data_IF_510419966880
#
_entry.id   IF_510419966880
#
_cell.length_a   1.000
_cell.length_b   1.000
_cell.length_c   1.000
_cell.angle_alpha   90.00
_cell.angle_beta   90.00
_cell.angle_gamma   90.00
#
_symmetry.space_group_name_H-M   'P 1'
#
loop_
_entity.id
_entity.type
_entity.pdbx_description
1 polymer ?
#
# COMPACT_ATOMS: atom_id res chain seq x y z
N UNK A 1 -3.13 -15.76 -90.36
CA UNK A 1 -3.40 -15.22 -92.08
C UNK A 1 -2.11 -14.25 -91.48
N UNK A 2 -1.25 -14.26 -92.57
CA UNK A 2 0.41 -13.59 -92.51
C UNK A 2 -0.17 -12.17 -92.67
N UNK A 3 0.03 -10.89 -92.23
CA UNK A 3 0.12 -9.93 -92.31
C UNK A 3 0.74 -9.17 -93.65
N UNK A 4 -0.23 -8.81 -94.66
CA UNK A 4 0.14 -8.05 -94.90
C UNK A 4 1.65 -7.05 -95.51
N UNK A 5 3.20 -7.17 -96.64
CA UNK A 5 3.74 -6.06 -96.07
C UNK A 5 3.26 -4.66 -95.98
N UNK A 6 2.25 -4.05 -96.69
CA UNK A 6 1.51 -3.10 -96.51
C UNK A 6 1.04 -2.87 -94.89
N UNK A 7 0.09 -3.98 -94.19
CA UNK A 7 -0.12 -3.45 -92.78
C UNK A 7 0.68 -3.60 -91.32
N UNK A 8 1.87 -4.13 -91.77
CA UNK A 8 3.05 -3.87 -91.12
C UNK A 8 3.82 -2.27 -91.25
N UNK A 9 3.60 -1.18 -92.32
CA UNK A 9 4.24 -0.41 -92.67
C UNK A 9 3.41 0.56 -92.18
N UNK A 10 2.28 0.42 -92.07
CA UNK A 10 0.56 1.08 -91.93
C UNK A 10 0.96 1.91 -90.42
N UNK A 11 1.15 0.95 -89.61
CA UNK A 11 1.48 1.17 -88.45
C UNK A 11 3.12 2.46 -88.19
N UNK A 12 3.31 2.39 -88.78
CA UNK A 12 4.75 3.26 -88.93
C UNK A 12 4.70 4.58 -89.43
N UNK A 13 3.48 4.92 -90.58
CA UNK A 13 3.31 5.69 -91.15
C UNK A 13 3.14 7.15 -89.70
N UNK A 14 2.40 7.35 -89.23
CA UNK A 14 2.52 8.27 -88.38
C UNK A 14 3.77 8.84 -87.43
N UNK A 15 4.87 7.65 -87.25
CA UNK A 15 6.23 7.93 -86.62
C UNK A 15 6.98 8.67 -87.88
N UNK A 16 6.97 7.75 -88.89
CA UNK A 16 7.66 8.75 -90.27
C UNK A 16 7.02 9.98 -90.59
N UNK A 17 6.57 10.45 -90.50
CA UNK A 17 5.47 11.79 -90.28
C UNK A 17 6.62 12.62 -89.61
N UNK A 18 6.33 12.13 -87.96
CA UNK A 18 6.88 12.99 -87.22
C UNK A 18 8.55 12.61 -86.92
N UNK A 19 8.87 12.04 -87.99
CA UNK A 19 10.46 11.74 -87.73
C UNK A 19 11.30 10.94 -86.66
N UNK A 20 10.71 10.48 -85.80
CA UNK A 20 10.39 9.35 -84.75
C UNK A 20 10.90 7.97 -84.99
N UNK A 21 11.07 7.54 -86.04
CA UNK A 21 11.56 6.13 -86.27
C UNK A 21 12.81 6.60 -86.35
N UNK A 22 13.50 4.82 -85.90
CA UNK A 22 15.07 5.03 -85.88
C UNK A 22 15.69 5.04 -87.41
N UNK A 23 16.65 4.66 -87.69
CA UNK A 23 17.23 4.80 -89.10
C UNK A 23 16.95 3.79 -89.66
N UNK A 24 17.12 2.25 -88.95
CA UNK A 24 17.26 1.24 -89.25
C UNK A 24 15.53 1.36 -90.26
N UNK A 25 14.84 1.62 -89.31
CA UNK A 25 13.35 1.71 -89.52
C UNK A 25 12.37 2.54 -90.62
N UNK A 26 13.17 3.87 -90.86
CA UNK A 26 13.26 4.73 -91.75
C UNK A 26 13.64 4.22 -92.99
N UNK A 27 14.91 3.62 -93.19
CA UNK A 27 15.12 3.00 -94.82
C UNK A 27 14.23 2.21 -95.16
N UNK A 28 13.59 1.25 -94.33
CA UNK A 28 12.57 0.02 -94.69
C UNK A 28 11.59 0.60 -95.08
N UNK A 29 10.98 1.97 -94.32
CA UNK A 29 9.36 2.80 -94.52
C UNK A 29 9.74 3.07 -96.19
N UNK A 30 10.37 4.18 -95.91
CA UNK A 30 11.05 5.04 -97.06
C UNK A 30 11.07 4.23 -98.12
N UNK A 31 12.09 3.14 -98.34
CA UNK A 31 11.94 1.86 -99.75
C UNK A 31 10.68 1.53 -99.63
N UNK A 32 9.83 1.16 -99.37
CA UNK A 32 8.35 0.48 -99.16
C UNK A 32 7.47 1.57 -100.02
N UNK A 33 7.76 3.00 -99.58
CA UNK A 33 7.07 4.01 -100.29
C UNK A 33 7.38 4.45 -101.53
N UNK A 34 8.45 4.01 -102.07
CA UNK A 34 9.05 4.04 -103.15
C UNK A 34 8.17 2.76 -104.29
N UNK A 35 7.92 2.00 -104.05
CA UNK A 35 7.25 1.24 -104.31
C UNK A 35 5.52 0.87 -104.17
N UNK A 36 4.93 1.38 -103.24
CA UNK A 36 3.75 1.31 -102.97
C UNK A 36 2.72 2.90 -103.38
N UNK A 37 1.54 2.75 -103.78
CA UNK A 37 1.04 3.94 -104.03
C UNK A 37 -0.10 4.14 -102.91
N UNK A 38 -0.80 3.38 -102.64
CA UNK A 38 -1.74 3.13 -101.28
C UNK A 38 -0.89 4.04 -100.14
N UNK A 39 0.12 3.26 -99.45
CA UNK A 39 0.69 3.78 -98.36
C UNK A 39 1.42 5.09 -98.36
N UNK A 40 1.21 5.57 -99.91
CA UNK A 40 1.80 7.05 -100.05
C UNK A 40 0.82 8.05 -99.90
N UNK A 41 -0.29 7.32 -100.29
CA UNK A 41 -1.73 8.15 -100.33
C UNK A 41 -2.35 8.72 -98.84
N UNK A 42 -1.96 7.30 -98.14
CA UNK A 42 -2.27 7.69 -96.64
C UNK A 42 -1.26 8.45 -95.65
N UNK A 43 0.12 8.04 -96.07
CA UNK A 43 0.83 9.13 -95.98
C UNK A 43 0.72 10.56 -95.82
N UNK A 44 0.47 11.42 -97.12
CA UNK A 44 -0.32 12.20 -97.51
C UNK A 44 -1.26 13.07 -96.66
N UNK A 45 -2.69 11.78 -96.70
CA UNK A 45 -2.78 12.24 -95.53
C UNK A 45 -2.83 12.49 -94.00
N UNK A 46 -2.09 11.79 -93.62
CA UNK A 46 -1.59 12.06 -92.33
C UNK A 46 -0.65 13.43 -92.22
N UNK A 47 0.12 13.93 -93.83
CA UNK A 47 0.90 15.21 -93.56
C UNK A 47 -0.47 16.30 -93.54
N UNK A 48 -1.44 16.46 -94.03
CA UNK A 48 -2.37 16.99 -94.43
C UNK A 48 -3.14 17.34 -93.27
N UNK A 49 -3.79 16.03 -92.46
CA UNK A 49 -4.02 16.75 -90.99
C UNK A 49 -2.99 17.31 -89.99
N UNK A 50 -1.63 16.80 -89.73
CA UNK A 50 -0.45 17.30 -88.98
C UNK A 50 -0.37 18.52 -89.43
N UNK A 51 -0.55 19.25 -90.77
CA UNK A 51 -0.80 20.27 -91.44
C UNK A 51 -1.65 21.47 -90.81
N UNK A 52 -2.65 20.95 -90.91
CA UNK A 52 -3.77 21.71 -90.59
C UNK A 52 -3.98 21.70 -88.90
N UNK A 53 -3.27 20.88 -87.97
CA UNK A 53 -3.17 21.22 -86.07
C UNK A 53 -2.26 21.91 -86.14
N UNK A 54 -1.33 21.84 -86.63
CA UNK A 54 -0.10 23.13 -87.24
C UNK A 54 -0.44 24.85 -87.16
N UNK A 55 -1.73 24.50 -88.45
CA UNK A 55 -2.24 26.22 -88.38
C UNK A 55 -2.90 26.68 -87.62
N UNK A 56 -3.64 25.44 -86.68
CA UNK A 56 -4.62 26.13 -85.34
C UNK A 56 -3.49 26.46 -84.43
N UNK A 57 -2.32 25.95 -84.10
CA UNK A 57 -1.34 25.84 -82.82
C UNK A 57 -1.26 27.30 -83.10
N UNK A 58 -1.58 28.03 -84.19
CA UNK A 58 -0.85 29.80 -84.14
C UNK A 58 -1.41 30.47 -82.90
N UNK A 59 -2.45 29.59 -82.80
CA UNK A 59 -3.41 30.92 -81.47
C UNK A 59 -2.56 30.53 -80.08
N UNK A 60 -1.33 30.99 -79.23
CA UNK A 60 -1.40 31.20 -78.27
C UNK A 60 -2.12 31.46 -76.86
N UNK A 61 -2.23 30.48 -75.99
CA UNK A 61 -3.67 30.67 -74.84
C UNK A 61 -3.26 32.71 -74.33
N UNK A 62 -4.51 32.86 -73.88
CA UNK A 62 -4.97 34.19 -73.30
C UNK A 62 -4.00 34.20 -72.09
N UNK A 63 -3.41 35.48 -71.42
CA UNK A 63 -2.54 35.35 -70.73
C UNK A 63 -2.77 35.33 -69.45
N UNK A 64 -4.86 35.74 -69.26
CA UNK A 64 -5.70 35.23 -68.42
C UNK A 64 -5.65 33.84 -67.89
N UNK A 65 -5.23 33.14 -68.79
CA UNK A 65 -5.64 31.43 -68.52
C UNK A 65 -4.23 31.30 -68.15
N UNK A 66 -3.20 31.48 -68.29
CA UNK A 66 -1.86 31.47 -68.09
C UNK A 66 -1.40 32.00 -66.70
N UNK A 67 -2.07 33.03 -66.46
CA UNK A 67 -1.65 33.12 -64.91
C UNK A 67 -2.83 32.90 -64.04
N UNK A 68 -3.90 32.24 -64.37
CA UNK A 68 -5.21 31.22 -63.24
C UNK A 68 -4.48 30.51 -63.25
N UNK A 69 -3.80 29.29 -63.74
CA UNK A 69 -3.35 28.05 -63.96
C UNK A 69 -2.27 28.41 -62.54
N UNK A 70 -1.11 29.37 -62.90
CA UNK A 70 0.10 29.22 -62.08
C UNK A 70 -0.41 29.29 -60.59
N UNK A 71 -1.79 30.55 -60.65
CA UNK A 71 -1.98 31.13 -59.29
C UNK A 71 -2.69 29.64 -58.58
N UNK A 72 -3.02 28.43 -59.55
CA UNK A 72 -3.64 27.04 -58.68
C UNK A 72 -2.41 26.18 -58.60
N UNK A 73 -1.75 26.45 -58.90
CA UNK A 73 -0.56 25.51 -59.08
C UNK A 73 1.04 25.87 -58.16
N UNK A 74 0.83 27.55 -57.84
CA UNK A 74 1.72 28.01 -56.48
C UNK A 74 3.27 27.94 -57.07
N UNK A 75 3.97 27.51 -56.61
CA UNK A 75 5.21 27.25 -56.16
C UNK A 75 6.16 26.00 -57.33
N UNK A 76 4.91 25.70 -57.37
CA UNK A 76 5.19 23.65 -58.67
C UNK A 76 4.71 24.45 -59.84
N UNK A 77 4.43 25.06 -60.40
CA UNK A 77 4.02 25.90 -61.86
C UNK A 77 5.53 25.97 -62.53
N UNK A 78 6.53 25.80 -61.82
CA UNK A 78 7.52 25.69 -62.64
C UNK A 78 8.09 24.05 -62.53
N UNK A 79 7.88 23.30 -61.94
CA UNK A 79 8.24 21.98 -62.19
C UNK A 79 7.92 21.41 -63.06
N UNK A 80 8.99 20.57 -63.80
CA UNK A 80 8.71 19.93 -65.27
C UNK A 80 7.43 18.34 -64.72
N UNK A 81 6.70 18.16 -65.72
CA UNK A 81 5.77 17.36 -65.66
C UNK A 81 5.38 16.01 -65.40
N UNK A 82 6.95 15.62 -65.76
CA UNK A 82 7.39 14.14 -65.78
C UNK A 82 7.77 13.88 -64.03
N UNK A 83 7.81 14.96 -63.14
CA UNK A 83 8.10 14.57 -61.77
C UNK A 83 6.84 14.83 -61.02
N UNK A 84 5.62 14.43 -61.63
CA UNK A 84 4.46 14.61 -61.25
C UNK A 84 4.70 12.78 -60.32
N UNK A 85 3.98 12.22 -59.24
CA UNK A 85 3.97 11.28 -58.73
C UNK A 85 2.01 10.94 -59.37
N UNK A 86 2.01 10.50 -59.94
CA UNK A 86 0.66 9.34 -60.30
C UNK A 86 0.16 9.77 -61.94
N UNK A 87 -0.84 8.73 -62.28
CA UNK A 87 -1.73 8.85 -63.35
C UNK A 87 -2.96 10.01 -63.55
N UNK A 88 -2.57 11.32 -63.83
CA UNK A 88 -3.72 11.99 -64.28
C UNK A 88 -4.28 13.11 -62.72
N UNK A 89 -3.73 12.93 -61.68
CA UNK A 89 -4.03 14.01 -60.31
C UNK A 89 -3.28 15.15 -60.57
N UNK A 90 -3.43 16.20 -60.93
CA UNK A 90 -3.27 17.60 -60.43
C UNK A 90 -2.65 17.94 -58.81
N UNK A 91 -1.39 18.11 -58.53
CA UNK A 91 -1.03 18.69 -57.20
C UNK A 91 -1.94 20.01 -56.52
N UNK A 92 -2.49 19.59 -55.56
CA UNK A 92 -2.98 20.80 -54.68
C UNK A 92 -2.48 20.90 -53.41
N UNK A 93 -2.19 21.79 -53.18
CA UNK A 93 -1.31 22.48 -51.72
C UNK A 93 -2.24 22.26 -50.75
N UNK A 94 -3.87 21.78 -50.89
CA UNK A 94 -4.84 21.66 -49.68
C UNK A 94 -4.55 19.93 -49.20
N UNK A 95 -4.59 19.25 -50.28
CA UNK A 95 -4.50 17.68 -50.28
C UNK A 95 -3.00 17.44 -49.50
N UNK A 96 -1.86 18.10 -50.02
CA UNK A 96 -0.28 17.61 -49.25
C UNK A 96 -0.57 18.26 -47.92
N UNK A 97 -1.24 19.39 -47.71
CA UNK A 97 -1.35 20.04 -45.67
C UNK A 97 -2.01 19.27 -45.04
N UNK A 98 -3.47 18.62 -46.04
CA UNK A 98 -4.46 17.43 -45.04
C UNK A 98 -3.52 16.25 -45.11
N UNK A 99 -2.39 15.84 -45.96
CA UNK A 99 -2.27 14.77 -45.53
C UNK A 99 -0.88 14.08 -44.67
N UNK A 100 -0.11 15.62 -44.57
CA UNK A 100 0.89 15.73 -43.54
C UNK A 100 0.12 16.17 -42.37
N UNK A 101 -1.22 16.55 -42.11
CA UNK A 101 -1.90 16.84 -40.88
C UNK A 101 -2.10 15.45 -40.17
N UNK A 102 -2.65 14.80 -41.31
CA UNK A 102 -2.98 13.21 -40.78
C UNK A 102 -2.28 12.50 -40.53
N UNK A 103 -0.89 12.40 -41.41
CA UNK A 103 0.03 11.46 -41.15
C UNK A 103 1.24 12.18 -39.62
N UNK A 104 1.29 13.41 -39.68
CA UNK A 104 1.80 13.85 -37.83
C UNK A 104 0.74 13.75 -36.80
N UNK A 105 -0.72 13.78 -36.95
CA UNK A 105 -1.49 13.36 -35.95
C UNK A 105 -1.42 11.47 -35.75
N UNK A 106 -1.35 10.67 -36.56
CA UNK A 106 -1.28 9.25 -36.25
C UNK A 106 0.54 8.74 -35.21
N UNK A 107 1.34 9.48 -35.97
CA UNK A 107 2.61 9.48 -35.37
C UNK A 107 2.66 9.91 -33.68
N UNK A 108 1.61 11.42 -33.30
CA UNK A 108 1.62 11.41 -31.87
C UNK A 108 0.37 10.98 -30.91
N UNK A 109 -0.24 10.44 -31.94
CA UNK A 109 -1.21 9.75 -31.23
C UNK A 109 -0.66 7.92 -30.64
N UNK A 110 0.01 7.69 -31.21
CA UNK A 110 1.28 6.83 -31.28
C UNK A 110 1.39 6.59 -30.06
N UNK A 111 2.51 7.88 -30.18
CA UNK A 111 3.39 8.24 -28.96
C UNK A 111 2.76 8.18 -27.36
N UNK A 112 2.06 9.25 -27.77
CA UNK A 112 1.03 9.77 -27.00
C UNK A 112 0.47 7.95 -25.73
N UNK A 113 0.13 6.81 -26.72
CA UNK A 113 -0.80 5.49 -26.31
C UNK A 113 0.65 4.84 -25.21
N UNK A 114 1.60 4.59 -26.54
CA UNK A 114 3.25 3.97 -25.75
C UNK A 114 3.84 4.36 -24.97
N UNK A 115 3.40 5.70 -24.63
CA UNK A 115 3.73 7.02 -23.08
C UNK A 115 2.74 6.40 -21.93
N UNK A 116 1.29 6.41 -22.38
CA UNK A 116 0.69 6.06 -21.54
C UNK A 116 0.59 4.56 -20.95
N UNK A 117 0.77 3.55 -22.28
CA UNK A 117 1.02 2.32 -21.55
C UNK A 117 2.54 2.04 -20.97
N UNK A 118 3.22 2.68 -20.92
CA UNK A 118 4.58 2.51 -20.42
C UNK A 118 4.64 3.17 -18.95
N UNK A 119 3.38 4.08 -18.81
CA UNK A 119 3.83 4.62 -17.72
C UNK A 119 2.66 3.67 -16.89
N UNK A 120 1.80 2.93 -17.15
CA UNK A 120 0.58 2.17 -16.39
C UNK A 120 1.70 0.90 -15.96
N UNK A 121 2.57 0.45 -16.96
CA UNK A 121 3.83 -0.92 -16.88
C UNK A 121 4.32 -0.31 -15.61
N UNK A 122 5.41 1.14 -15.57
CA UNK A 122 6.17 1.22 -14.64
C UNK A 122 5.83 1.42 -13.74
N UNK A 123 4.25 1.89 -13.21
CA UNK A 123 3.53 2.39 -11.86
C UNK A 123 3.57 1.50 -11.37
N UNK A 124 3.95 1.54 -9.76
CA UNK A 124 4.40 0.54 -8.83
C UNK A 124 3.02 0.10 -8.66
N UNK A 125 3.45 -1.17 -8.14
CA UNK A 125 1.90 -2.30 -7.94
C UNK A 125 1.94 -1.65 -6.32
N UNK A 126 0.58 -1.41 -5.80
CA UNK A 126 0.54 -1.11 -4.37
C UNK A 126 0.98 -2.40 -3.81
N UNK A 127 1.61 -2.63 -2.91
CA UNK A 127 2.27 -3.79 -1.73
C UNK A 127 1.22 -4.20 -1.42
N UNK A 128 1.26 -5.33 -1.82
CA UNK A 128 0.35 -6.66 -0.92
C UNK A 128 0.61 -6.83 0.33
N UNK A 129 -0.02 -7.07 0.90
CA UNK A 129 -0.03 -7.24 2.56
C UNK A 129 -0.32 -9.01 2.70
N UNK A 130 0.15 -9.64 2.90
CA UNK A 130 -0.14 -11.47 3.27
C UNK A 130 0.05 -11.89 4.78
N UNK A 131 0.12 -11.01 5.63
CA UNK A 131 0.61 -11.98 6.70
C UNK A 131 0.39 -10.40 8.01
N UNK A 132 -1.19 -9.93 7.68
CA UNK A 132 -1.56 -8.94 8.64
C UNK A 132 -1.69 -9.25 10.14
N UNK A 133 -2.47 -10.52 9.75
CA UNK A 133 -2.59 -10.91 11.47
C UNK A 133 -1.19 -11.04 12.60
N UNK A 134 -0.36 -11.52 11.78
CA UNK A 134 0.91 -11.33 12.04
C UNK A 134 1.89 -10.39 12.50
N UNK A 135 1.85 -9.62 11.35
CA UNK A 135 2.19 -7.93 11.83
C UNK A 135 1.11 -7.55 12.70
N UNK A 136 0.24 -7.27 12.71
CA UNK A 136 -0.99 -6.53 13.59
C UNK A 136 -0.19 -7.22 14.86
N UNK A 137 -0.18 -8.24 14.91
CA UNK A 137 0.16 -9.11 16.71
C UNK A 137 1.61 -8.60 17.06
N UNK A 138 2.35 -8.60 16.01
CA UNK A 138 3.78 -8.29 16.05
C UNK A 138 4.00 -6.07 17.08
N UNK A 139 2.95 -5.49 16.50
CA UNK A 139 2.68 -4.17 16.35
C UNK A 139 2.35 -4.21 18.16
N UNK A 140 1.23 -4.86 18.34
CA UNK A 140 0.54 -4.97 19.56
C UNK A 140 1.20 -5.35 20.51
N UNK A 141 1.89 -6.74 20.11
CA UNK A 141 3.13 -6.78 21.65
C UNK A 141 3.98 -5.98 21.69
N UNK A 142 4.58 -5.24 20.38
CA UNK A 142 5.66 -3.98 20.87
C UNK A 142 4.81 -3.08 21.90
N UNK A 143 3.39 -2.80 21.02
CA UNK A 143 2.79 -1.39 21.70
C UNK A 143 2.29 -2.05 23.39
N UNK A 144 1.98 -3.25 23.61
CA UNK A 144 1.43 -3.84 25.11
C UNK A 144 2.97 -3.82 26.02
N UNK A 145 4.05 -4.30 25.69
CA UNK A 145 5.40 -4.26 25.86
C UNK A 145 5.79 -2.81 26.23
N UNK A 146 5.54 -2.01 25.90
CA UNK A 146 6.14 -0.54 26.51
C UNK A 146 4.68 0.32 26.96
N UNK A 147 3.52 -0.30 27.40
CA UNK A 147 2.21 0.54 27.41
C UNK A 147 1.70 -0.23 28.69
N UNK A 148 1.45 -0.12 29.94
CA UNK A 148 1.09 -0.50 30.58
C UNK A 148 1.80 -1.46 32.08
N UNK A 149 1.15 -2.05 33.08
CA UNK A 149 1.17 -2.80 34.20
C UNK A 149 2.34 -3.80 34.12
N UNK A 150 1.83 -4.58 33.06
CA UNK A 150 2.55 -5.60 32.56
C UNK A 150 3.29 -5.97 31.28
N UNK A 151 4.10 -5.09 31.10
CA UNK A 151 5.16 -5.18 30.03
C UNK A 151 6.07 -6.74 29.49
N UNK A 152 5.52 -7.51 30.83
CA UNK A 152 5.90 -8.55 30.44
C UNK A 152 5.37 -9.32 29.73
N UNK A 153 3.62 -9.23 29.31
CA UNK A 153 2.93 -9.97 28.78
C UNK A 153 3.65 -9.37 27.11
N UNK A 154 3.40 -8.21 27.07
CA UNK A 154 3.74 -8.04 25.70
C UNK A 154 5.27 -8.60 24.82
N UNK A 155 6.36 -8.49 25.56
CA UNK A 155 7.55 -9.00 25.59
C UNK A 155 7.35 -10.17 24.89
N UNK A 156 6.78 -11.18 25.93
CA UNK A 156 6.47 -12.74 25.74
C UNK A 156 6.02 -12.90 24.34
N UNK A 157 4.57 -12.44 24.42
CA UNK A 157 4.07 -12.30 22.83
C UNK A 157 4.87 -11.68 21.44
N UNK A 158 5.97 -11.03 22.04
CA UNK A 158 6.42 -10.00 20.59
C UNK A 158 7.90 -11.22 20.55
N UNK A 159 8.22 -12.26 21.33
CA UNK A 159 8.86 -13.35 21.27
C UNK A 159 8.62 -14.59 20.68
N UNK A 160 7.46 -14.73 20.98
CA UNK A 160 6.99 -15.78 20.36
C UNK A 160 6.51 -15.26 18.91
N UNK A 161 5.59 -14.26 18.13
CA UNK A 161 6.10 -13.86 16.98
C UNK A 161 7.42 -13.69 16.27
N UNK A 162 8.63 -13.82 16.98
CA UNK A 162 9.77 -14.01 16.17
C UNK A 162 10.08 -15.63 16.21
N UNK A 163 9.45 -16.37 16.63
CA UNK A 163 9.97 -17.97 16.57
C UNK A 163 10.50 -18.44 18.07
N UNK A 164 10.31 -17.85 18.92
CA UNK A 164 10.35 -18.29 20.24
C UNK A 164 9.28 -19.51 20.45
N UNK A 165 10.27 -20.19 20.82
CA UNK A 165 10.50 -21.94 21.66
C UNK A 165 9.83 -21.59 23.17
N UNK A 166 8.28 -21.56 23.34
CA UNK A 166 8.63 -21.56 24.85
C UNK A 166 8.12 -22.47 25.20
N UNK A 167 8.11 -23.76 24.54
CA UNK A 167 7.92 -25.32 25.37
C UNK A 167 6.61 -25.57 24.94
N UNK A 168 6.20 -26.66 25.43
CA UNK A 168 4.85 -27.35 25.62
C UNK A 168 3.56 -26.45 26.46
N UNK A 169 2.67 -26.15 26.21
CA UNK A 169 1.67 -26.07 27.00
C UNK A 169 1.46 -26.35 28.31
N UNK A 170 1.16 -26.05 29.57
CA UNK A 170 0.92 -25.84 30.88
C UNK A 170 -0.09 -25.94 31.29
N UNK A 171 -0.53 -26.57 32.42
CA UNK A 171 -1.62 -26.14 33.32
C UNK A 171 -1.41 -24.62 34.20
N UNK A 172 -2.39 -24.11 33.79
CA UNK A 172 -2.27 -22.67 35.40
C UNK A 172 -3.19 -22.92 36.35
N UNK A 173 -2.58 -22.32 37.20
CA UNK A 173 -3.70 -22.76 38.83
C UNK A 173 -3.80 -21.23 38.73
N UNK A 174 -5.16 -20.63 39.31
CA UNK A 174 -5.12 -19.04 39.39
C UNK A 174 -4.86 -18.89 40.96
N UNK A 175 -4.22 -17.53 40.78
CA UNK A 175 -3.99 -17.32 42.65
C UNK A 175 -5.17 -17.63 43.14
N UNK A 176 -4.92 -18.22 44.43
CA UNK A 176 -5.95 -18.59 45.26
C UNK A 176 -6.94 -17.03 45.37
N UNK A 177 -8.55 -17.08 45.08
CA UNK A 177 -9.30 -16.64 45.25
C UNK A 177 -9.68 -16.28 46.88
N UNK A 178 -9.61 -15.01 47.19
CA UNK A 178 -9.66 -14.19 48.52
C UNK A 178 -11.04 -14.75 48.97
N UNK A 179 -11.46 -15.84 50.03
CA UNK A 179 -13.12 -15.94 50.45
C UNK A 179 -13.13 -14.47 51.93
N UNK A 180 -13.93 -13.67 51.20
CA UNK A 180 -14.36 -12.70 51.52
C UNK A 180 -13.89 -11.00 50.92
N UNK A 181 -14.33 -11.48 49.77
CA UNK A 181 -14.18 -10.11 49.25
C UNK A 181 -15.32 -9.02 48.96
N UNK A 182 -14.79 -7.53 49.66
CA UNK A 182 -15.97 -6.73 49.94
C UNK A 182 -15.90 -5.31 49.05
N UNK A 183 -17.35 -5.27 48.77
CA UNK A 183 -16.84 -4.12 47.65
C UNK A 183 -16.43 -3.22 48.00
N UNK A 184 -15.87 -2.30 46.96
CA UNK A 184 -15.36 -1.20 47.16
C UNK A 184 -15.54 -0.08 46.06
N UNK A 185 -15.27 1.35 45.99
CA UNK A 185 -15.76 2.07 44.72
C UNK A 185 -14.87 2.16 44.04
N UNK A 186 -14.89 2.71 42.81
CA UNK A 186 -14.37 2.67 41.53
C UNK A 186 -12.96 3.13 41.59
N UNK A 187 -12.94 4.63 42.80
CA UNK A 187 -11.96 5.51 42.85
C UNK A 187 -10.88 4.86 43.50
N UNK A 188 -11.45 3.40 44.67
CA UNK A 188 -10.41 3.10 45.47
C UNK A 188 -9.52 2.40 44.63
N UNK A 189 -10.21 1.40 43.67
CA UNK A 189 -10.05 0.64 42.72
C UNK A 189 -8.78 1.64 42.23
N UNK A 190 -9.39 2.57 41.14
CA UNK A 190 -8.15 3.81 40.56
C UNK A 190 -7.38 3.63 41.43
N UNK A 191 -7.48 4.08 43.01
CA UNK A 191 -6.25 4.86 43.48
C UNK A 191 -5.23 3.37 44.00
N UNK A 192 -5.83 2.63 43.91
CA UNK A 192 -4.51 1.33 44.28
C UNK A 192 -3.91 1.03 42.65
N UNK A 193 -4.54 1.04 41.33
CA UNK A 193 -3.71 0.80 40.30
C UNK A 193 -2.92 1.64 39.87
N UNK A 194 -3.13 3.07 40.52
CA UNK A 194 -2.43 4.26 40.19
C UNK A 194 -1.34 4.29 41.07
N UNK A 195 -1.05 3.74 42.44
CA UNK A 195 -0.24 3.92 43.13
C UNK A 195 0.33 2.45 42.79
N UNK A 196 0.05 1.29 41.85
CA UNK A 196 1.29 1.03 41.57
C UNK A 196 2.19 1.16 40.42
N UNK A 197 1.76 2.01 39.37
CA UNK A 197 2.01 2.33 38.44
C UNK A 197 3.17 3.65 38.81
N UNK A 198 2.63 4.45 39.46
CA UNK A 198 3.83 5.52 40.16
C UNK A 198 4.26 5.14 41.03
N UNK A 199 4.65 3.80 41.88
CA UNK A 199 5.22 3.25 42.68
C UNK A 199 6.58 3.48 42.03
N UNK A 200 7.68 4.12 43.03
CA UNK A 200 9.12 4.75 42.81
C UNK A 200 10.20 4.17 42.96
N UNK A 201 10.12 2.55 43.36
CA UNK A 201 10.85 1.45 43.76
C UNK A 201 11.52 0.82 42.33
N UNK A 202 13.17 0.61 42.95
CA UNK A 202 13.65 0.04 42.52
C UNK A 202 13.48 -1.35 42.02
N UNK A 203 12.77 -2.30 41.04
CA UNK A 203 12.68 -3.68 40.99
C UNK A 203 13.21 -4.48 40.11
N UNK A 204 14.13 -5.74 40.24
CA UNK A 204 14.51 -6.63 39.24
C UNK A 204 13.83 -7.61 39.98
N UNK A 205 13.76 -9.10 38.86
CA UNK A 205 13.13 -10.19 39.39
C UNK A 205 12.85 -11.08 37.79
N UNK A 206 12.44 -12.33 38.39
CA UNK A 206 11.47 -13.19 37.16
C UNK A 206 10.45 -12.92 37.36
N UNK A 207 9.87 -12.61 36.71
CA UNK A 207 8.35 -12.86 36.10
C UNK A 207 8.10 -13.63 35.30
N UNK A 208 6.74 -14.96 35.84
CA UNK A 208 6.30 -15.73 34.73
C UNK A 208 5.27 -15.21 34.02
N UNK A 209 4.84 -15.48 32.88
CA UNK A 209 3.66 -15.02 32.06
C UNK A 209 2.54 -16.18 31.75
N UNK A 210 1.64 -16.48 31.28
CA UNK A 210 0.52 -17.33 30.92
C UNK A 210 0.22 -17.08 30.22
N UNK A 211 -0.29 -17.60 28.79
CA UNK A 211 -1.46 -17.38 28.08
C UNK A 211 -2.03 -18.74 27.59
N UNK A 212 -3.34 -18.21 27.51
CA UNK A 212 -4.16 -19.86 27.26
C UNK A 212 -3.99 -19.52 25.82
N UNK A 213 -4.08 -21.50 25.60
CA UNK A 213 -4.07 -21.52 24.19
C UNK A 213 -5.33 -22.25 23.92
N UNK A 214 -6.74 -21.56 24.48
CA UNK A 214 -7.68 -21.88 24.00
C UNK A 214 -8.27 -23.42 24.27
N UNK A 215 -7.31 -24.34 24.50
CA UNK A 215 -7.69 -25.50 24.25
C UNK A 215 -7.77 -26.14 26.12
N UNK A 216 -7.14 -24.91 27.05
CA UNK A 216 -7.38 -25.57 28.78
C UNK A 216 -5.84 -25.65 28.79
N UNK A 217 -4.89 -25.11 28.49
CA UNK A 217 -3.95 -25.08 28.58
C UNK A 217 -3.23 -23.69 28.16
N UNK A 218 -1.81 -23.26 28.93
CA UNK A 218 -0.95 -22.42 28.58
C UNK A 218 0.05 -22.40 27.83
N UNK A 219 0.27 -21.17 26.96
CA UNK A 219 2.10 -20.93 26.76
C UNK A 219 2.30 -19.91 27.95
N UNK A 220 3.90 -20.54 28.50
CA UNK A 220 4.33 -20.12 29.47
C UNK A 220 5.93 -19.45 29.13
N UNK A 221 5.68 -18.67 29.84
CA UNK A 221 7.30 -17.89 29.45
C UNK A 221 8.15 -17.18 31.00
N UNK A 222 9.18 -17.34 31.09
CA UNK A 222 10.07 -16.01 31.97
C UNK A 222 10.89 -15.20 31.59
N UNK A 223 10.26 -14.06 32.23
CA UNK A 223 10.64 -12.82 31.61
C UNK A 223 11.89 -12.14 32.88
N UNK A 224 13.28 -11.96 32.48
CA UNK A 224 13.94 -11.25 33.64
C UNK A 224 13.58 -9.77 33.15
N UNK A 225 12.89 -8.83 34.53
CA UNK A 225 12.67 -8.19 34.39
C UNK A 225 13.58 -6.95 35.54
N UNK A 226 14.04 -5.55 35.04
CA UNK A 226 14.51 -4.62 36.28
C UNK A 226 13.78 -3.21 35.81
N UNK A 227 13.23 -2.42 36.41
CA UNK A 227 12.75 -1.69 36.57
C UNK A 227 12.92 -0.62 37.09
N UNK A 228 13.89 0.76 37.20
CA UNK A 228 13.92 1.83 37.76
C UNK A 228 13.53 3.00 37.23
N UNK A 229 12.99 3.66 38.35
CA UNK A 229 12.18 4.73 38.29
C UNK A 229 12.78 6.40 37.22
N UNK A 230 12.54 6.53 36.50
CA UNK A 230 13.18 7.34 35.61
C UNK A 230 13.74 6.64 34.73
N UNK A 231 14.43 5.87 34.45
CA UNK A 231 15.29 5.20 33.39
C UNK A 231 14.49 4.36 32.71
N UNK A 232 13.10 3.52 33.08
CA UNK A 232 12.50 2.92 32.50
C UNK A 232 12.72 1.18 33.28
N UNK A 233 11.99 0.22 31.97
CA UNK A 233 11.64 -1.14 32.43
C UNK A 233 12.97 -1.54 31.52
N UNK A 234 13.47 -2.54 32.05
CA UNK A 234 14.45 -3.44 31.22
C UNK A 234 13.99 -5.23 31.02
N UNK A 235 13.82 -5.51 30.11
CA UNK A 235 13.22 -7.24 29.52
C UNK A 235 13.87 -8.13 29.40
N UNK A 236 14.05 -9.19 29.54
CA UNK A 236 15.14 -10.29 28.79
C UNK A 236 13.82 -11.35 29.06
N UNK A 237 13.28 -11.82 27.38
CA UNK A 237 12.29 -13.07 27.20
C UNK A 237 13.23 -14.47 27.31
N UNK A 238 13.19 -15.20 28.26
CA UNK A 238 13.53 -16.60 28.06
C UNK A 238 13.09 -17.71 27.60
N UNK A 239 14.03 -18.48 26.67
CA UNK A 239 13.27 -19.69 26.05
C UNK A 239 12.92 -20.89 26.99
N UNK A 240 12.74 -22.32 26.46
CA UNK A 240 12.17 -23.13 26.74
C UNK A 240 13.14 -23.90 27.92
N UNK A 241 14.98 -23.43 27.06
CA UNK A 241 15.82 -23.96 28.13
C UNK A 241 16.35 -23.15 29.01
N UNK A 242 15.80 -21.95 29.09
CA UNK A 242 16.51 -20.92 30.16
C UNK A 242 17.31 -20.06 29.74
N UNK A 243 17.26 -19.64 28.17
CA UNK A 243 18.38 -18.61 27.32
C UNK A 243 17.59 -17.87 27.24
N UNK A 244 18.37 -16.96 26.92
CA UNK A 244 17.75 -15.43 26.77
C UNK A 244 17.99 -15.28 25.60
N UNK A 245 16.23 -15.17 24.92
CA UNK A 245 15.41 -15.29 23.32
C UNK A 245 15.81 -13.75 22.86
N UNK A 246 15.11 -12.98 23.83
CA UNK A 246 15.18 -11.85 23.28
C UNK A 246 15.30 -10.45 24.24
N UNK A 247 15.83 -9.67 24.10
CA UNK A 247 16.10 -8.42 25.09
C UNK A 247 15.50 -7.10 24.51
N UNK A 248 14.62 -6.64 25.41
CA UNK A 248 14.24 -5.03 25.39
C UNK A 248 13.79 -3.94 26.52
N UNK A 249 14.60 -2.57 25.98
CA UNK A 249 14.45 -1.78 26.88
C UNK A 249 12.97 -0.73 26.31
N UNK A 250 12.54 -0.41 27.17
CA UNK A 250 11.47 0.47 27.51
C UNK A 250 10.87 1.75 28.26
N UNK A 251 10.95 2.51 27.56
CA UNK A 251 10.90 3.81 28.45
C UNK A 251 9.96 3.85 29.66
N UNK A 252 10.01 5.03 30.28
CA UNK A 252 8.98 5.52 31.50
C UNK A 252 7.54 6.16 30.63
N UNK A 253 7.19 5.36 29.67
CA UNK A 253 5.48 6.27 29.60
C UNK A 253 4.57 5.87 30.97
N UNK A 254 4.05 6.85 31.36
CA UNK A 254 3.28 6.78 32.37
C UNK A 254 1.74 7.32 31.85
N UNK A 255 0.61 6.08 32.23
CA UNK A 255 -0.41 6.89 31.53
C UNK A 255 -1.00 8.29 32.27
N UNK A 256 -1.46 8.80 31.36
CA UNK A 256 -2.02 10.37 31.60
C UNK A 256 -3.13 10.07 32.65
N UNK A 257 -3.93 8.88 32.53
CA UNK A 257 -5.31 8.72 33.31
C UNK A 257 -5.37 7.65 32.99
N UNK A 258 -5.89 6.74 35.19
CA UNK A 258 -6.53 5.42 35.10
C UNK A 258 -7.37 5.96 35.46
N UNK A 259 -8.62 5.18 34.66
CA UNK A 259 -10.20 5.92 34.75
C UNK A 259 -10.49 4.07 34.61
N UNK A 260 -11.85 4.12 35.59
CA UNK A 260 -12.67 2.70 35.47
C UNK A 260 -13.14 2.46 34.04
N UNK A 261 -13.05 1.27 33.53
CA UNK A 261 -14.50 1.14 32.70
C UNK A 261 -15.84 1.31 33.12
N UNK A 262 -16.65 1.89 32.24
CA UNK A 262 -18.42 1.60 32.74
C UNK A 262 -18.81 -0.09 33.25
N UNK A 263 -19.55 -0.35 33.87
CA UNK A 263 -20.34 -1.09 34.26
C UNK A 263 -19.68 -2.55 35.05
N UNK A 264 -18.02 -1.69 35.22
CA UNK A 264 -17.39 -2.67 36.16
C UNK A 264 -17.28 -2.04 37.42
N UNK A 265 -17.40 -3.31 38.32
CA UNK A 265 -17.75 -3.35 39.74
C UNK A 265 -16.23 -3.80 40.24
N UNK A 266 -16.08 -3.12 41.44
CA UNK A 266 -14.78 -3.90 42.11
C UNK A 266 -15.08 -4.47 43.58
N UNK A 267 -14.16 -5.31 44.08
CA UNK A 267 -14.05 -5.60 45.51
C UNK A 267 -12.94 -6.32 45.84
N UNK A 268 -12.35 -5.85 47.42
CA UNK A 268 -10.98 -5.71 47.53
C UNK A 268 -11.20 -7.08 48.55
N UNK A 269 -9.69 -7.73 48.45
CA UNK A 269 -9.65 -8.75 49.60
C UNK A 269 -9.57 -8.13 51.26
N UNK A 270 -10.64 -8.49 51.94
CA UNK A 270 -10.56 -8.48 53.15
C UNK A 270 -9.07 -8.59 54.01
N UNK A 271 -8.73 -9.54 54.04
CA UNK A 271 -7.32 -10.07 54.47
C UNK A 271 -6.21 -10.18 53.63
N UNK A 272 -4.62 -9.48 53.73
CA UNK A 272 -3.42 -10.00 52.56
C UNK A 272 -3.38 -11.45 52.28
N UNK A 273 -3.42 -11.81 51.37
CA UNK A 273 -2.57 -13.23 51.12
C UNK A 273 -1.38 -13.27 50.46
N UNK A 274 -0.82 -14.60 50.27
CA UNK A 274 0.88 -14.22 50.17
C UNK A 274 0.83 -14.21 48.34
N UNK A 275 1.92 -13.84 47.61
CA UNK A 275 1.36 -13.65 46.22
C UNK A 275 3.68 -13.65 46.36
N UNK A 276 3.62 -14.23 45.24
CA UNK A 276 5.51 -14.16 44.77
C UNK A 276 6.52 -13.81 46.22
N UNK A 277 5.79 -14.73 47.67
CA UNK A 277 6.47 -14.46 48.74
C UNK A 277 6.35 -13.72 49.86
N UNK A 278 5.53 -12.71 49.10
CA UNK A 278 4.79 -11.13 50.05
C UNK A 278 3.60 -11.05 49.99
N UNK A 279 3.37 -10.13 51.20
CA UNK A 279 1.71 -9.90 51.35
C UNK A 279 0.82 -8.96 50.47
N UNK A 280 0.28 -9.85 49.90
CA UNK A 280 -0.44 -8.83 48.62
C UNK A 280 -1.82 -8.40 49.50
N UNK A 281 -2.59 -7.23 49.34
CA UNK A 281 -3.85 -6.89 48.83
C UNK A 281 -4.53 -7.14 47.30
N UNK A 282 -6.19 -8.12 47.52
CA UNK A 282 -6.42 -8.59 45.97
C UNK A 282 -7.41 -7.42 45.81
N UNK A 283 -7.22 -7.33 44.43
CA UNK A 283 -8.28 -6.08 43.98
C UNK A 283 -8.91 -6.79 43.29
N UNK A 284 -10.52 -7.46 42.55
CA UNK A 284 -10.93 -8.07 41.34
C UNK A 284 -11.78 -7.19 41.05
N UNK A 285 -12.23 -6.91 39.75
CA UNK A 285 -13.04 -6.24 38.88
C UNK A 285 -13.67 -6.95 37.76
N UNK A 286 -15.18 -7.10 38.30
CA UNK A 286 -16.82 -7.95 37.64
C UNK A 286 -17.18 -7.23 36.58
N UNK A 287 -17.71 -7.70 35.86
CA UNK A 287 -18.46 -7.07 34.71
C UNK A 287 -19.46 -8.19 35.01
N UNK A 288 -21.21 -7.59 35.50
CA UNK A 288 -21.86 -8.33 35.47
C UNK A 288 -22.35 -9.16 36.12
N UNK A 289 -21.54 -9.52 37.41
CA UNK A 289 -21.10 -10.24 38.40
C UNK A 289 -20.47 -11.53 37.92
N UNK A 290 -19.13 -11.15 37.07
CA UNK A 290 -18.67 -12.45 36.21
C UNK A 290 -17.08 -11.52 36.62
N UNK A 291 -15.78 -12.28 36.99
CA UNK A 291 -14.70 -11.55 36.84
C UNK A 291 -14.06 -11.41 36.05
N UNK A 292 -13.55 -10.21 35.50
CA UNK A 292 -12.98 -9.84 34.56
C UNK A 292 -11.38 -9.21 34.79
N UNK A 293 -11.27 -9.40 35.58
CA UNK A 293 -9.24 -9.03 36.18
C UNK A 293 -9.05 -9.15 37.73
N UNK A 294 -8.64 -9.96 37.67
CA UNK A 294 -7.33 -9.34 39.41
C UNK A 294 -6.31 -9.27 39.49
N UNK A 295 -6.18 -8.22 40.35
CA UNK A 295 -4.27 -7.82 40.46
C UNK A 295 -4.06 -7.76 42.33
N UNK A 296 -3.07 -8.31 42.22
CA UNK A 296 -2.33 -8.50 43.93
C UNK A 296 -0.98 -7.29 44.07
N UNK A 297 -1.68 -6.58 45.05
CA UNK A 297 -0.45 -5.20 44.60
C UNK A 297 0.26 -5.94 46.75
N UNK A 298 1.35 -5.37 46.33
CA UNK A 298 2.20 -5.53 47.51
C UNK A 298 1.79 -4.75 48.80
N UNK A 299 1.36 -4.95 50.08
CA UNK A 299 0.92 -4.08 51.26
C UNK A 299 2.12 -3.19 51.33
N UNK A 300 3.44 -3.37 51.28
CA UNK A 300 4.36 -2.37 52.05
C UNK A 300 4.65 -1.37 50.72
N UNK A 301 4.71 -1.65 49.45
CA UNK A 301 5.24 -0.78 48.86
C UNK A 301 4.39 -0.80 47.62
N UNK A 302 3.23 -1.04 47.29
CA UNK A 302 2.35 -0.80 46.24
C UNK A 302 2.34 -1.33 45.38
N UNK A 303 3.65 -1.80 44.82
CA UNK A 303 3.98 -3.00 42.91
C UNK A 303 3.02 -3.51 43.28
N UNK A 304 2.61 -3.90 41.80
CA UNK A 304 2.09 -4.91 41.33
C UNK A 304 2.79 -6.37 41.50
N UNK A 305 2.14 -7.18 42.13
CA UNK A 305 3.01 -8.31 42.63
C UNK A 305 2.11 -9.74 41.18
N UNK A 306 1.30 -9.20 40.53
CA UNK A 306 0.33 -10.04 40.17
C UNK A 306 -1.04 -9.60 39.35
N UNK A 307 -0.90 -10.56 38.16
CA UNK A 307 -2.34 -10.12 37.62
C UNK A 307 -3.19 -11.14 36.93
N UNK A 308 -4.11 -10.89 36.98
CA UNK A 308 -4.67 -11.92 36.11
C UNK A 308 -5.89 -11.35 35.12
N UNK A 309 -5.71 -11.72 33.81
CA UNK A 309 -7.24 -11.42 33.09
C UNK A 309 -8.26 -12.77 32.98
N UNK A 310 -9.50 -12.61 32.87
CA UNK A 310 -10.54 -13.66 33.21
C UNK A 310 -11.14 -13.74 31.49
N UNK A 311 -11.44 -14.82 30.74
CA UNK A 311 -12.38 -14.71 29.88
C UNK A 311 -14.02 -14.45 30.38
N UNK A 312 -14.86 -14.59 28.98
CA UNK A 312 -16.68 -14.53 29.53
C UNK A 312 -16.69 -15.90 30.16
N UNK A 313 -15.93 -17.07 30.72
CA UNK A 313 -16.90 -17.99 30.85
C UNK A 313 -16.03 -18.08 32.72
N UNK A 314 -15.24 -17.10 33.09
CA UNK A 314 -14.39 -16.84 33.89
C UNK A 314 -13.09 -17.56 34.34
N UNK A 315 -12.74 -18.41 32.82
CA UNK A 315 -11.20 -18.81 32.84
C UNK A 315 -10.50 -17.88 32.76
N UNK A 316 -8.73 -18.13 33.45
CA UNK A 316 -8.13 -17.48 33.52
C UNK A 316 -7.32 -17.35 31.84
N UNK A 317 -8.01 -16.12 31.08
CA UNK A 317 -7.21 -15.69 29.57
C UNK A 317 -5.69 -15.79 29.64
N UNK A 318 -5.26 -14.60 30.70
CA UNK A 318 -3.96 -14.07 31.13
C UNK A 318 -3.13 -14.18 32.20
N UNK A 319 -2.07 -14.28 32.62
CA UNK A 319 -1.61 -14.37 33.76
C UNK A 319 0.01 -13.74 33.57
N UNK A 320 0.32 -12.66 34.73
CA UNK A 320 1.74 -12.42 35.15
C UNK A 320 1.78 -12.41 36.32
N UNK A 321 3.61 -12.72 36.84
CA UNK A 321 3.24 -12.03 37.92
C UNK A 321 4.71 -12.50 38.30
N UNK A 322 5.62 -11.86 39.62
CA UNK A 322 6.84 -12.39 40.32
C UNK A 322 6.99 -14.03 40.92
N UNK A 323 7.93 -14.44 40.11
CA UNK A 323 7.98 -16.08 40.66
C UNK A 323 9.31 -15.33 41.71
N UNK A 324 10.34 -14.25 41.59
CA UNK A 324 11.35 -14.09 42.31
C UNK A 324 11.33 -12.13 42.37
N UNK A 325 11.77 -11.63 43.02
CA UNK A 325 11.76 -10.41 43.37
C UNK A 325 12.63 -9.75 44.41
N UNK A 326 13.85 -9.06 44.05
CA UNK A 326 14.75 -8.13 44.73
C UNK A 326 14.05 -6.80 44.53
N UNK A 327 14.80 -5.71 45.33
CA UNK A 327 14.63 -4.39 45.66
C UNK A 327 15.85 -3.77 45.97
N UNK A 328 15.97 -2.90 45.49
CA UNK A 328 16.92 -1.99 45.50
C UNK A 328 18.51 -2.33 44.32
N UNK A 329 18.66 -3.81 44.72
CA UNK A 329 19.90 -4.28 43.17
C UNK A 329 19.45 -4.41 42.01
N UNK A 330 20.12 -3.63 40.77
CA UNK A 330 20.72 -4.38 39.43
C UNK A 330 21.63 -4.83 38.86
N UNK A 331 21.28 -5.88 38.39
CA UNK A 331 22.43 -6.32 37.17
C UNK A 331 21.68 -6.92 36.25
N UNK A 332 21.70 -6.50 35.09
CA UNK A 332 21.42 -6.96 33.77
C UNK A 332 22.40 -6.20 33.06
N UNK A 333 22.95 -7.77 32.01
CA UNK A 333 24.03 -7.26 31.22
C UNK A 333 23.72 -6.18 29.70
N UNK A 334 24.64 -5.41 29.75
CA UNK A 334 24.25 -4.75 28.77
C UNK A 334 24.68 -4.93 27.32
N UNK A 335 23.47 -5.92 27.04
CA UNK A 335 23.30 -6.44 25.47
C UNK A 335 22.82 -5.44 24.84
N UNK A 336 22.50 -5.88 23.42
CA UNK A 336 21.87 -4.79 22.72
C UNK A 336 20.75 -4.95 22.48
N UNK A 337 19.97 -4.27 23.89
CA UNK A 337 18.50 -4.35 23.79
C UNK A 337 17.86 -3.72 22.63
N UNK A 338 16.65 -4.30 21.98
CA UNK A 338 15.97 -3.31 21.54
C UNK A 338 15.24 -1.96 22.12
N UNK A 339 15.33 -1.13 21.28
CA UNK A 339 14.21 0.17 22.00
C UNK A 339 13.16 -0.45 20.93
N UNK A 340 11.97 -0.03 21.51
CA UNK A 340 10.79 0.10 21.05
C UNK A 340 10.51 1.03 21.22
N UNK A 341 10.45 2.38 20.19
CA UNK A 341 10.40 3.97 19.83
C UNK A 341 8.78 3.62 19.54
N UNK A 342 8.04 4.16 21.07
CA UNK A 342 6.69 4.78 20.52
C UNK A 342 6.94 6.31 21.49
N UNK A 343 6.31 6.76 20.76
CA UNK A 343 6.18 8.70 21.17
C UNK A 343 4.61 8.86 22.02
N UNK A 344 4.56 9.68 23.24
CA UNK A 344 3.79 9.53 24.02
C UNK A 344 2.77 10.14 23.53
N UNK A 345 1.42 10.31 23.69
CA UNK A 345 0.29 10.90 23.43
C UNK A 345 0.11 12.45 23.36
N UNK A 346 1.13 12.95 24.71
CA UNK A 346 1.31 14.27 24.82
C UNK A 346 1.91 15.28 23.06
N UNK A 347 2.56 14.09 22.57
CA UNK A 347 2.92 14.61 21.32
C UNK A 347 2.14 14.94 20.22
N UNK A 348 1.08 14.15 20.23
CA UNK A 348 -0.40 13.81 19.23
C UNK A 348 -0.94 15.41 18.96
N UNK A 349 -0.41 16.49 19.52
CA UNK A 349 -0.81 18.03 19.33
C UNK A 349 0.46 18.53 18.39
N UNK A 350 1.01 17.86 17.86
CA UNK A 350 1.85 18.75 17.08
C UNK A 350 1.52 18.63 15.17
N UNK A 351 1.45 19.34 14.46
CA UNK A 351 1.25 19.35 13.32
C UNK A 351 1.91 17.99 12.27
N UNK A 352 0.92 17.58 11.59
CA UNK A 352 1.39 16.63 10.97
C UNK A 352 1.32 15.25 11.97
N UNK A 353 1.53 14.91 12.99
CA UNK A 353 1.43 13.28 13.68
C UNK A 353 0.59 12.63 13.10
N UNK A 354 -0.53 12.81 12.74
CA UNK A 354 -1.28 12.38 12.35
C UNK A 354 -0.86 11.79 10.84
N UNK A 355 -0.65 10.65 10.53
CA UNK A 355 0.15 10.29 9.42
C UNK A 355 -1.15 9.27 8.71
N UNK A 356 -1.79 9.21 7.40
CA UNK A 356 -2.12 8.71 6.29
C UNK A 356 -3.99 8.31 6.86
N UNK A 357 -4.07 8.36 7.91
CA UNK A 357 -5.66 8.60 8.33
C UNK A 357 -6.13 9.99 8.51
N UNK A 358 -7.65 10.59 8.04
CA UNK A 358 -8.16 11.51 7.91
C UNK A 358 -8.02 12.60 9.57
N UNK A 359 -8.09 11.52 10.22
CA UNK A 359 -7.88 12.06 11.50
C UNK A 359 -7.47 10.91 12.38
N UNK A 360 -6.80 11.45 13.34
CA UNK A 360 -6.31 10.53 14.50
C UNK A 360 -7.50 10.32 15.84
N UNK A 361 -8.17 9.79 16.19
CA UNK A 361 -8.67 9.59 17.33
C UNK A 361 -8.02 10.00 18.58
N UNK A 362 -8.29 10.85 19.36
CA UNK A 362 -7.30 11.02 21.04
C UNK A 362 -8.28 9.77 22.05
N UNK A 363 -9.64 9.55 21.58
CA UNK A 363 -10.11 8.11 22.21
C UNK A 363 -10.57 7.64 21.21
N UNK A 364 -10.85 6.60 21.92
CA UNK A 364 -11.21 5.22 20.85
C UNK A 364 -11.92 4.14 21.69
N UNK A 365 -13.12 3.76 21.25
CA UNK A 365 -14.29 2.53 22.25
C UNK A 365 -14.07 2.84 23.90
N UNK A 366 -14.01 4.16 24.19
CA UNK A 366 -13.85 4.52 24.93
C UNK A 366 -12.73 4.75 26.09
N UNK A 367 -11.50 4.61 25.39
CA UNK A 367 -10.00 4.29 25.79
C UNK A 367 -9.60 5.54 25.25
N UNK A 368 -8.98 6.26 26.45
CA UNK A 368 -8.25 7.69 25.77
C UNK A 368 -6.59 7.05 25.10
N UNK A 369 -6.14 7.72 24.44
CA UNK A 369 -4.76 7.46 23.24
C UNK A 369 -3.68 8.01 24.61
N UNK A 370 -2.55 6.83 24.49
CA UNK A 370 -1.56 7.01 25.21
C UNK A 370 -0.02 7.11 24.70
N UNK A 371 -0.31 6.27 23.52
CA UNK A 371 0.89 6.15 22.72
C UNK A 371 0.63 6.35 21.05
N UNK A 372 1.77 6.82 20.16
CA UNK A 372 1.88 6.20 19.19
C UNK A 372 3.13 6.06 18.30
N UNK A 373 3.03 5.82 17.45
CA UNK A 373 4.18 5.45 16.54
C UNK A 373 3.50 5.70 14.51
N UNK A 374 4.48 6.53 14.45
CA UNK A 374 4.09 6.98 13.19
C UNK A 374 5.34 7.11 11.89
N UNK A 375 5.48 6.24 11.04
CA UNK A 375 6.92 6.11 9.66
C UNK A 375 5.96 6.42 8.50
N UNK A 376 6.88 7.40 8.07
CA UNK A 376 6.69 8.42 6.89
C UNK A 376 8.25 8.10 6.12
N UNK A 377 8.48 6.78 4.91
CA UNK A 377 9.63 6.63 4.64
C UNK A 377 8.82 6.61 3.25
N UNK A 378 10.16 6.61 2.31
CA UNK A 378 10.26 6.87 0.89
C UNK A 378 9.01 5.57 0.00
N UNK A 379 7.55 5.99 0.19
CA UNK A 379 6.31 5.19 -0.62
C UNK A 379 5.74 4.20 0.54
N UNK A 380 5.91 4.08 1.85
CA UNK A 380 5.38 3.87 3.16
C UNK A 380 5.19 4.36 4.15
N UNK A 381 3.78 4.91 4.36
CA UNK A 381 3.40 5.29 5.36
C UNK A 381 2.93 4.44 6.19
N UNK A 382 3.02 4.47 7.47
CA UNK A 382 2.57 2.85 8.46
C UNK A 382 1.88 4.23 9.73
N UNK A 383 1.01 4.05 10.26
CA UNK A 383 0.50 4.70 11.85
C UNK A 383 0.73 3.41 12.86
N UNK A 384 0.74 3.67 14.03
CA UNK A 384 0.58 2.87 15.12
C UNK A 384 -0.14 3.84 16.23
N UNK A 385 -1.67 3.31 16.93
CA UNK A 385 -1.60 4.40 17.89
C UNK A 385 -2.32 3.43 19.32
N UNK A 386 -1.61 3.43 20.41
CA UNK A 386 -2.36 2.66 21.16
C UNK A 386 -3.17 3.46 22.10
N UNK A 387 -3.97 2.41 22.79
CA UNK A 387 -5.32 2.87 23.72
C UNK A 387 -5.14 1.87 24.71
N UNK A 388 -5.65 2.77 26.10
CA UNK A 388 -5.53 2.23 27.07
C UNK A 388 -6.12 3.28 28.37
N UNK A 389 -7.00 3.12 28.92
CA UNK A 389 -7.37 3.28 30.53
C UNK A 389 -6.26 2.89 31.73
N UNK A 390 -6.02 1.84 31.49
CA UNK A 390 -4.95 1.25 32.86
C UNK A 390 -5.62 -0.09 33.23
N UNK A 391 -6.55 -0.22 32.15
CA UNK A 391 -7.59 -1.67 32.40
C UNK A 391 -7.64 -2.69 31.37
N UNK A 392 -7.70 -1.94 30.59
CA UNK A 392 -8.23 -2.51 28.85
C UNK A 392 -7.31 -2.04 28.13
N UNK A 393 -6.94 -2.12 26.80
CA UNK A 393 -5.60 -1.73 25.71
C UNK A 393 -6.28 -2.06 24.68
N UNK A 394 -5.78 -0.97 23.85
CA UNK A 394 -6.23 -1.48 21.85
C UNK A 394 -4.93 -1.10 21.42
N UNK A 395 -4.32 -1.78 20.51
CA UNK A 395 -3.45 -0.99 19.56
C UNK A 395 -4.43 -1.18 18.76
N UNK A 396 -4.12 0.07 17.36
CA UNK A 396 -4.74 0.37 15.99
C UNK A 396 -3.80 0.66 15.08
N UNK A 397 -3.12 -0.08 13.81
CA UNK A 397 -2.63 0.32 12.64
C UNK A 397 -3.30 0.82 11.65
N UNK A 398 -2.87 1.14 11.03
CA UNK A 398 -2.87 1.65 9.75
C UNK A 398 -1.62 1.66 9.10
N UNK A 399 -1.66 0.41 7.61
CA UNK A 399 -0.77 0.92 6.37
C UNK A 399 -0.67 0.79 5.06
N UNK A 400 -0.52 2.06 4.26
CA UNK A 400 -0.58 2.14 2.90
C UNK A 400 -0.20 0.74 2.10
N UNK A 401 -1.42 0.15 1.38
CA UNK A 401 -1.21 -1.12 1.00
C UNK A 401 -2.77 -1.83 0.02
N UNK A 402 -2.47 -2.60 0.01
CA UNK A 402 -3.73 -3.69 -0.77
C UNK A 402 -3.83 -4.92 0.17
N UNK A 403 -5.01 -5.20 0.29
CA UNK A 403 -5.46 -6.94 1.39
C UNK A 403 -5.05 -7.70 -0.26
N UNK A 404 -4.02 -8.98 0.66
CA UNK A 404 -3.94 -9.88 -0.73
C UNK A 404 -4.84 -10.72 -0.69
N UNK A 405 -5.90 -11.21 -0.08
CA UNK A 405 -7.30 -11.95 0.28
C UNK A 405 -8.22 -11.19 -0.07
N UNK A 406 -9.18 -11.64 -0.63
CA UNK A 406 -10.54 -10.83 -0.81
C UNK A 406 -11.59 -11.10 0.72
N UNK A 407 -11.60 -10.20 1.43
CA UNK A 407 -12.70 -9.60 2.38
C UNK A 407 -12.30 -9.49 3.41
N UNK A 408 -12.42 -8.87 4.41
CA UNK A 408 -12.55 -8.20 6.32
C UNK A 408 -11.99 -9.91 6.61
N UNK A 409 -11.14 -10.39 7.26
CA UNK A 409 -11.12 -11.66 7.73
C UNK A 409 -11.08 -11.02 9.16
N UNK A 410 -11.93 -11.66 10.15
CA UNK A 410 -12.16 -11.71 12.06
C UNK A 410 -11.38 -12.94 11.71
N UNK A 411 -10.59 -12.90 12.75
CA UNK A 411 -9.63 -13.95 13.30
C UNK A 411 -10.33 -14.01 14.70
N UNK A 412 -11.40 -14.35 15.07
CA UNK A 412 -12.42 -14.49 16.04
C UNK A 412 -11.56 -15.36 17.14
N UNK A 413 -10.47 -16.07 16.41
CA UNK A 413 -9.47 -17.23 17.57
C UNK A 413 -8.56 -17.28 17.31
N UNK A 414 -7.96 -16.63 17.84
CA UNK A 414 -6.52 -16.68 18.40
C UNK A 414 -6.32 -16.79 19.87
N UNK A 415 -5.71 -17.03 20.56
CA UNK A 415 -4.62 -17.25 22.18
C UNK A 415 -5.08 -16.28 22.54
N UNK A 416 -6.09 -15.73 23.24
CA UNK A 416 -6.05 -14.89 24.35
C UNK A 416 -6.12 -13.24 23.68
N UNK A 417 -6.43 -13.15 22.29
CA UNK A 417 -5.91 -11.15 21.87
C UNK A 417 -6.83 -11.49 20.84
N UNK A 418 -8.34 -10.71 20.45
CA UNK A 418 -9.25 -10.91 19.49
C UNK A 418 -8.70 -9.59 18.47
N UNK A 419 -8.51 -9.92 16.88
CA UNK A 419 -7.82 -8.88 15.65
C UNK A 419 -9.03 -9.02 14.70
N UNK A 420 -9.22 -7.94 14.41
CA UNK A 420 -9.41 -6.88 13.30
C UNK A 420 -8.94 -6.87 12.16
N UNK A 421 -9.40 -6.57 11.02
CA UNK A 421 -8.36 -6.09 9.90
C UNK A 421 -9.73 -6.07 8.27
N UNK A 422 -9.05 -4.53 8.08
CA UNK A 422 -10.03 -4.62 6.92
C UNK A 422 -9.33 -3.48 5.90
N UNK A 423 -9.78 -3.54 4.28
CA UNK A 423 -9.54 -2.76 3.42
C UNK A 423 -10.09 -1.24 3.56
N UNK A 424 -9.70 -0.43 3.61
CA UNK A 424 -10.16 1.14 3.93
C UNK A 424 -9.66 2.00 2.74
N UNK A 425 -9.72 1.96 1.31
CA UNK A 425 -9.31 2.58 0.39
C UNK A 425 -7.54 2.37 0.15
N UNK A 426 -6.48 3.24 0.33
CA UNK A 426 -5.42 3.31 -0.28
C UNK A 426 -4.41 2.38 0.96
N UNK A 427 -5.41 2.24 2.08
CA UNK A 427 -4.91 1.42 3.27
C UNK A 427 -5.28 -0.02 3.91
N UNK A 428 -4.85 -0.37 4.60
CA UNK A 428 -5.09 -1.67 5.69
C UNK A 428 -5.15 -1.16 7.13
N UNK A 429 -6.17 -1.30 7.49
CA UNK A 429 -6.67 -0.62 8.88
C UNK A 429 -6.95 -2.18 9.41
N UNK A 430 -6.43 -2.34 11.13
CA UNK A 430 -6.51 -3.17 11.96
C UNK A 430 -6.50 -2.83 13.49
N UNK A 431 -7.40 -3.55 14.04
CA UNK A 431 -7.35 -3.71 15.56
C UNK A 431 -7.22 -4.61 16.53
N UNK A 432 -6.44 -4.46 17.34
CA UNK A 432 -6.40 -5.60 18.60
C UNK A 432 -6.17 -5.16 19.98
N UNK A 433 -7.01 -5.90 21.02
CA UNK A 433 -7.69 -5.35 22.10
C UNK A 433 -7.43 -6.49 22.96
N UNK A 434 -6.95 -6.48 24.24
CA UNK A 434 -6.89 -7.13 25.64
C UNK A 434 -8.44 -7.42 26.15
N UNK A 435 -9.66 -6.61 25.92
CA UNK A 435 -10.38 -6.79 25.86
C UNK A 435 -11.70 -7.66 25.61
N UNK A 436 -13.07 -7.32 25.45
CA UNK A 436 -13.95 -8.00 24.84
C UNK A 436 -13.91 -8.03 23.91
N UNK A 437 -14.67 -9.13 22.84
CA UNK A 437 -14.74 -9.14 21.15
C UNK A 437 -15.81 -7.43 20.96
N UNK A 438 -16.73 -7.18 21.91
CA UNK A 438 -17.98 -6.22 21.85
C UNK A 438 -17.01 -4.70 21.34
N UNK A 439 -16.05 -4.50 22.78
CA UNK A 439 -15.21 -3.36 22.68
C UNK A 439 -14.03 -3.64 21.51
N UNK A 440 -13.70 -4.59 20.62
CA UNK A 440 -13.48 -4.94 19.27
C UNK A 440 -14.24 -4.47 18.31
N UNK A 441 -15.35 -4.80 18.02
CA UNK A 441 -16.88 -3.98 17.49
C UNK A 441 -16.50 -2.29 17.41
N UNK A 442 -17.06 -2.42 18.56
CA UNK A 442 -17.00 -0.78 18.99
C UNK A 442 -15.90 0.30 18.68
N UNK A 443 -14.78 -0.45 18.69
CA UNK A 443 -13.28 0.60 18.06
C UNK A 443 -13.36 0.25 16.76
N UNK A 444 -13.76 -0.97 16.23
CA UNK A 444 -13.45 -1.05 13.96
C UNK A 444 -15.24 -0.14 13.99
N UNK A 445 -15.87 0.32 14.82
CA UNK A 445 -17.51 1.17 14.04
C UNK A 445 -16.95 2.79 14.16
N UNK A 446 -15.51 2.95 15.13
CA UNK A 446 -15.54 4.34 15.39
C UNK A 446 -13.92 4.51 14.05
N UNK A 447 -13.46 3.24 13.52
CA UNK A 447 -12.52 3.63 12.51
C UNK A 447 -13.26 3.83 11.49
N UNK A 448 -11.76 4.07 9.98
CA UNK A 448 -12.21 4.29 8.67
C UNK A 448 -12.75 2.87 8.16
N UNK A 449 -14.45 3.17 8.17
CA UNK A 449 -15.00 1.88 7.45
C UNK A 449 -14.29 0.90 6.35
N UNK A 450 -15.05 -0.32 5.78
CA UNK A 450 -14.68 -0.84 4.60
C UNK A 450 -14.80 -0.06 3.15
N UNK A 451 -13.60 0.37 2.35
CA UNK A 451 -14.06 0.62 1.06
C UNK A 451 -12.84 0.25 0.20
N UNK A 452 -12.91 -0.13 -0.75
CA UNK A 452 -12.05 -0.92 -2.13
C UNK A 452 -10.91 -0.09 -1.94
N UNK A 453 -9.84 -0.69 -2.65
CA UNK A 453 -8.97 0.38 -2.83
C UNK A 453 -8.99 0.97 -4.08
N UNK A 454 -8.91 2.32 -4.38
CA UNK A 454 -8.50 2.98 -5.11
C UNK A 454 -8.06 2.76 -6.85
N UNK A 455 -8.20 2.19 -7.33
CA UNK A 455 -7.51 1.62 -8.50
C UNK A 455 -7.72 2.03 -9.85
N UNK A 456 -7.74 3.45 -10.07
CA UNK A 456 -7.91 4.27 -11.20
C UNK A 456 -6.73 4.27 -12.67
N UNK A 457 -7.52 3.87 -13.18
CA UNK A 457 -6.61 3.86 -14.21
C UNK A 457 -5.95 5.67 -14.67
N UNK A 458 -6.55 6.09 -14.45
CA UNK A 458 -5.94 7.70 -14.81
C UNK A 458 -4.79 7.58 -13.24
N UNK A 459 -4.86 7.13 -12.08
CA UNK A 459 -3.79 7.40 -11.02
C UNK A 459 -2.87 6.23 -11.40
N UNK A 460 -2.78 5.50 -12.12
CA UNK A 460 -1.78 4.13 -12.61
C UNK A 460 -0.62 5.55 -13.42
N UNK A 461 -1.61 6.16 -14.66
CA UNK A 461 -1.34 6.60 -15.50
C UNK A 461 -0.58 7.82 -15.02
N UNK A 462 -0.95 8.43 -13.88
CA UNK A 462 -0.13 9.95 -13.50
C UNK A 462 0.94 9.13 -12.44
N UNK A 463 0.88 8.46 -11.82
CA UNK A 463 2.06 7.43 -10.93
C UNK A 463 3.07 7.24 -11.77
N UNK A 464 2.56 6.82 -13.08
CA UNK A 464 3.98 5.86 -13.63
C UNK A 464 4.68 7.22 -14.56
N UNK A 465 3.80 8.32 -14.71
CA UNK A 465 4.45 9.67 -15.49
C UNK A 465 5.42 10.15 -14.63
N UNK A 466 5.21 10.54 -13.20
CA UNK A 466 6.06 11.28 -12.59
C UNK A 466 7.06 10.57 -12.37
N UNK A 467 7.15 8.84 -12.38
CA UNK A 467 8.73 8.09 -12.46
C UNK A 467 9.39 8.91 -13.94
N UNK A 468 8.34 8.73 -15.35
CA UNK A 468 8.80 8.82 -16.76
C UNK A 468 9.47 10.02 -16.88
N UNK A 469 9.05 11.47 -16.06
CA UNK A 469 9.44 12.80 -16.00
C UNK A 469 9.40 12.94 -14.70
N UNK A 470 10.47 13.21 -13.46
CA UNK A 470 10.75 13.88 -12.91
C UNK A 470 10.34 14.80 -12.60
N UNK A 471 9.69 15.52 -12.15
CA UNK A 471 9.19 17.26 -13.07
C UNK A 471 10.37 17.54 -11.27
N UNK A 472 11.29 17.93 -11.27
CA UNK A 472 11.71 18.63 -10.57
C UNK A 472 11.40 20.66 -10.10
#
# INVERSE_FOLDING_TARGET
MAATPCDRIRADLSAYADQTLTPRRWEQVSYHLAGCADCRAELAAIDAVCGELNRCRASGPSTSLAARLEAIAGEQAQAPLYMASGQGELPSARRDRGRRVAQGSVVTLLAMVSVVVLAVLIAPDPPRLTNLVGAARQQFSMSAASIGTNEAIGAVLLAVERGADLGESVSYQPVNQVVGLTPVSAERAVNLLTRAVDASVTVSGVQGVWVSDNAGRYRSAQVRTAKRPGEGTQLEVLDSRGDGFMSASLPTLTPQRVTAPEGWSFAEGSEPVVVGGRAATQLQASQDGRPVAGWWFDTETGIQLWAERYDAYGAVSIATGFKQLSFGEQHLNGGAAQLIALQPASGSQTEGWCVGLSECPQELGGLPLVAYASSNREAHRSMTLVYSDGFESAVVGWTEGLLAEDGAVSSAQSSGLPTLYWQSGEAVVWATTNGSYELLCDIADELPQEAPYPSSLLDRVAAGLNRLVPVR
#
